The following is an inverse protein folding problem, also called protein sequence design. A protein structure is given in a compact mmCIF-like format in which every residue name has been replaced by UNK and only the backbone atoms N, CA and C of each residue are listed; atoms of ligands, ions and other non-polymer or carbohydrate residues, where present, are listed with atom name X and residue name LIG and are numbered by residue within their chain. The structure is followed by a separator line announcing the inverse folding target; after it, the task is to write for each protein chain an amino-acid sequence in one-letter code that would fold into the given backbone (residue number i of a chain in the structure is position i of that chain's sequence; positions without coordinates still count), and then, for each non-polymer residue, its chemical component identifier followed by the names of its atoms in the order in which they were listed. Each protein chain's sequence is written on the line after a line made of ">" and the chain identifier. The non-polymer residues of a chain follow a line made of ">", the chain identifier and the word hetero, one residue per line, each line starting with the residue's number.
data_IF_576716072408
#
_entry.id   IF_576716072408
#
_cell.length_a   1.000
_cell.length_b   1.000
_cell.length_c   1.000
_cell.angle_alpha   90.00
_cell.angle_beta   90.00
_cell.angle_gamma   90.00
#
_symmetry.space_group_name_H-M   'P 1'
#
loop_
_entity.id
_entity.type
_entity.pdbx_description
1 polymer ?
#
# COMPACT_ATOMS: atom_id res chain seq x y z
N UNK A 1 -17.41 -11.50 20.17
CA UNK A 1 -17.22 -10.54 19.12
C UNK A 1 -15.49 -11.18 18.40
N UNK A 2 -16.25 -11.51 17.24
CA UNK A 2 -14.59 -12.25 16.52
C UNK A 2 -13.84 -10.85 16.27
N UNK A 3 -13.01 -10.47 16.27
CA UNK A 3 -11.90 -9.41 16.11
C UNK A 3 -11.24 -10.54 14.89
N UNK A 4 -11.66 -10.24 13.89
CA UNK A 4 -11.18 -11.00 13.10
C UNK A 4 -9.85 -10.44 12.11
N UNK A 5 -8.62 -11.08 12.72
CA UNK A 5 -6.84 -10.65 12.75
C UNK A 5 -6.87 -9.58 11.31
N UNK A 6 -7.21 -8.31 10.93
CA UNK A 6 -7.19 -8.13 9.82
C UNK A 6 -5.02 -8.00 9.72
N UNK A 7 -5.39 -8.99 8.68
CA UNK A 7 -3.54 -9.27 8.79
C UNK A 7 -3.01 -7.94 8.31
N UNK A 8 -2.51 -7.54 8.75
CA UNK A 8 -1.96 -6.43 8.09
C UNK A 8 -1.01 -6.52 7.12
N UNK A 9 -1.58 -6.29 5.48
CA UNK A 9 -0.47 -6.68 4.61
C UNK A 9 0.97 -5.69 4.38
N UNK A 10 1.75 -5.97 5.43
CA UNK A 10 2.88 -5.43 5.64
C UNK A 10 3.59 -5.40 3.86
N UNK A 11 4.00 -4.11 3.40
CA UNK A 11 4.58 -4.84 2.42
C UNK A 11 6.07 -3.86 2.33
N UNK A 12 7.05 -4.41 1.99
CA UNK A 12 8.76 -4.09 1.71
C UNK A 12 9.26 -3.81 0.59
N UNK A 13 9.26 -2.05 0.34
CA UNK A 13 9.63 -1.33 -0.35
C UNK A 13 11.18 -2.19 -1.16
N UNK A 14 11.11 -2.53 -2.19
CA UNK A 14 12.42 -3.12 -3.61
C UNK A 14 13.33 -2.32 -3.23
N UNK A 15 13.10 -1.04 -3.38
CA UNK A 15 14.08 -0.27 -3.74
C UNK A 15 14.59 0.03 -2.23
N UNK A 16 14.24 0.53 -1.46
CA UNK A 16 14.54 0.79 0.08
C UNK A 16 14.62 0.07 1.42
N UNK A 17 13.70 -0.90 1.26
CA UNK A 17 13.72 -1.80 2.09
C UNK A 17 12.99 -1.11 3.14
N UNK A 18 12.20 -0.46 3.17
CA UNK A 18 11.11 0.52 3.83
C UNK A 18 10.03 -0.53 3.81
N UNK A 19 9.24 -0.82 5.07
CA UNK A 19 7.96 -1.99 5.58
C UNK A 19 6.94 -0.81 5.68
N UNK A 20 5.98 -1.14 5.46
CA UNK A 20 4.50 -0.11 5.64
C UNK A 20 3.58 -0.94 4.90
N UNK A 21 2.48 -0.59 5.72
CA UNK A 21 0.78 -0.87 5.44
C UNK A 21 0.30 -0.16 3.89
N UNK A 22 -0.26 -0.95 3.41
CA UNK A 22 -0.93 -0.65 2.16
C UNK A 22 -1.80 0.43 2.33
N UNK A 23 -2.77 0.61 3.51
CA UNK A 23 -3.37 2.05 3.69
C UNK A 23 -2.68 3.02 4.04
N UNK A 24 -1.29 2.94 4.78
CA UNK A 24 -0.90 4.37 5.13
C UNK A 24 -0.13 4.39 3.72
N UNK A 25 0.15 3.46 3.01
CA UNK A 25 0.89 4.00 1.32
C UNK A 25 -0.21 4.97 0.70
N UNK A 26 -1.39 3.98 0.55
CA UNK A 26 -2.55 4.67 -0.19
C UNK A 26 -2.99 6.15 0.50
N UNK A 27 -3.09 6.90 1.81
CA UNK A 27 -3.20 7.68 2.13
C UNK A 27 -1.75 8.52 1.84
N UNK A 28 -0.76 8.34 2.11
CA UNK A 28 0.02 9.26 2.42
C UNK A 28 1.09 9.62 0.95
N UNK A 29 0.92 8.26 0.20
CA UNK A 29 1.76 8.86 -1.31
C UNK A 29 1.07 8.77 -1.99
N UNK A 30 -0.38 8.21 -2.37
CA UNK A 30 -1.44 8.19 -3.41
C UNK A 30 -2.04 8.95 -2.98
N UNK A 31 -2.00 10.56 -2.34
CA UNK A 31 -2.83 11.17 -1.49
C UNK A 31 -3.42 13.13 -2.67
N UNK A 32 -3.34 12.41 -4.14
CA UNK A 32 -3.41 12.74 -5.41
C UNK A 32 -4.50 11.83 -6.21
N UNK A 33 -4.24 11.02 -6.22
CA UNK A 33 -4.82 10.27 -7.10
C UNK A 33 -6.39 9.59 -6.25
N UNK A 34 -7.25 9.83 -7.77
CA UNK A 34 -8.57 9.48 -7.17
C UNK A 34 -8.70 7.73 -7.11
N UNK A 35 -8.37 7.21 -7.51
CA UNK A 35 -8.25 6.33 -8.02
C UNK A 35 -7.40 4.99 -6.71
N UNK A 36 -6.69 5.42 -5.82
CA UNK A 36 -6.33 4.62 -4.80
C UNK A 36 -7.40 4.99 -3.69
N UNK A 37 -8.17 5.94 -3.65
CA UNK A 37 -8.94 5.96 -2.40
C UNK A 37 -10.12 4.77 -2.99
N UNK A 38 -10.44 4.38 -4.21
CA UNK A 38 -11.18 3.36 -4.65
C UNK A 38 -10.37 2.25 -4.81
N UNK A 39 -9.01 1.94 -3.81
CA UNK A 39 -8.25 0.99 -3.50
C UNK A 39 -7.30 0.14 -4.96
N UNK A 40 -8.26 0.38 -5.98
CA UNK A 40 -8.40 -0.46 -7.30
C UNK A 40 -7.58 -0.13 -8.52
N UNK A 41 -6.54 0.85 -8.14
CA UNK A 41 -5.06 0.63 -8.51
C UNK A 41 -4.26 0.19 -9.05
N UNK A 42 -4.11 -1.06 -8.30
CA UNK A 42 -3.16 -2.22 -8.20
C UNK A 42 -1.90 -2.05 -8.44
N UNK A 43 -1.12 -0.30 -7.55
CA UNK A 43 -0.31 0.35 -7.61
C UNK A 43 -0.34 0.70 -6.19
N UNK A 44 1.09 0.69 -5.69
CA UNK A 44 1.29 1.03 -4.41
C UNK A 44 3.08 1.78 -4.61
N UNK A 45 2.89 3.06 -3.71
CA UNK A 45 3.99 4.05 -3.44
C UNK A 45 4.68 4.01 -2.39
N UNK A 46 5.86 3.85 -2.27
CA UNK A 46 6.72 3.90 -0.82
C UNK A 46 6.59 5.27 -0.41
N UNK A 47 6.34 5.32 0.68
CA UNK A 47 6.13 6.45 1.16
C UNK A 47 7.32 7.43 1.70
N UNK A 48 8.51 6.29 1.70
CA UNK A 48 9.65 6.87 1.94
C UNK A 48 10.70 7.25 1.06
N UNK A 49 10.45 6.41 -0.15
CA UNK A 49 11.40 6.86 -1.77
C UNK A 49 10.52 7.24 -2.66
N UNK A 50 9.35 7.16 -2.14
CA UNK A 50 8.48 7.80 -3.16
C UNK A 50 8.53 6.38 -4.91
N UNK A 51 9.10 5.33 -4.67
CA UNK A 51 9.14 4.49 -5.66
C UNK A 51 7.82 4.00 -5.79
N UNK A 52 7.17 3.50 -6.99
CA UNK A 52 5.97 3.53 -7.39
C UNK A 52 5.77 1.75 -8.00
N UNK A 53 5.37 0.67 -7.23
CA UNK A 53 5.51 -0.67 -7.90
C UNK A 53 3.97 -1.46 -7.55
N UNK A 54 4.13 -2.20 -8.36
CA UNK A 54 2.29 -2.82 -8.29
C UNK A 54 2.34 -3.95 -7.41
N UNK A 55 1.39 -4.22 -6.73
CA UNK A 55 1.23 -4.83 -5.17
C UNK A 55 0.26 -5.79 -6.00
N UNK A 56 0.88 -7.45 -5.85
CA UNK A 56 0.07 -8.50 -6.09
C UNK A 56 -1.56 -8.51 -5.34
N UNK A 57 -2.66 -8.18 -6.11
CA UNK A 57 -3.70 -8.45 -5.34
C UNK A 57 -4.13 -9.96 -5.66
N UNK A 58 -3.71 -11.04 -4.80
CA UNK A 58 -3.84 -12.37 -5.03
C UNK A 58 -5.76 -12.33 -4.79
N UNK A 59 -6.62 -12.70 -6.35
CA UNK A 59 -7.48 -12.29 -6.10
C UNK A 59 -8.34 -13.70 -5.10
#
# INVERSE_FOLDING_TARGET
>A
MKVESRSRRLYVCPKCGFEFDISYARVFACSGCPSASLGDCGMIKCPACKHEFQYERTF
#
